data_IF_883593876217
#
_entry.id   IF_883593876217
#
_cell.length_a   1.000
_cell.length_b   1.000
_cell.length_c   1.000
_cell.angle_alpha   90.00
_cell.angle_beta   90.00
_cell.angle_gamma   90.00
#
_symmetry.space_group_name_H-M   'P 1'
#
loop_
_entity.id
_entity.type
_entity.pdbx_description
1 polymer ?
#
# COMPACT_ATOMS: atom_id res chain seq x y z
N UNK A 1 45.72 -50.02 53.00
CA UNK A 1 45.37 -50.02 51.41
C UNK A 1 45.92 -48.53 50.84
N UNK A 2 45.97 -48.59 49.84
CA UNK A 2 47.38 -47.73 49.21
C UNK A 2 46.42 -46.98 48.00
N UNK A 3 46.50 -45.39 47.26
CA UNK A 3 46.42 -44.67 46.47
C UNK A 3 45.26 -45.02 45.80
N UNK A 4 44.09 -43.98 45.03
CA UNK A 4 44.65 -42.46 44.87
C UNK A 4 44.83 -41.81 43.63
N UNK A 5 44.66 -40.77 43.44
CA UNK A 5 44.50 -39.57 41.67
C UNK A 5 43.21 -39.59 41.52
N UNK A 6 43.49 -38.53 40.71
CA UNK A 6 43.18 -36.78 40.80
C UNK A 6 42.09 -36.20 39.83
N UNK A 7 41.61 -35.04 39.86
CA UNK A 7 40.84 -34.59 38.76
C UNK A 7 41.80 -33.94 37.52
N UNK A 8 40.57 -33.60 36.41
CA UNK A 8 40.75 -32.42 35.43
C UNK A 8 40.00 -31.82 35.09
N UNK A 9 40.27 -30.86 34.41
CA UNK A 9 39.02 -29.48 33.63
C UNK A 9 39.01 -29.96 32.38
N UNK A 10 38.55 -29.38 31.49
CA UNK A 10 38.01 -29.38 29.75
C UNK A 10 37.05 -28.34 29.83
N UNK A 11 37.64 -27.32 29.32
CA UNK A 11 37.58 -26.00 28.33
C UNK A 11 38.24 -26.01 27.41
N UNK A 12 37.19 -25.71 26.24
CA UNK A 12 37.79 -25.60 24.70
C UNK A 12 37.89 -24.00 24.69
N UNK A 13 38.91 -23.46 24.03
CA UNK A 13 38.59 -21.71 23.43
C UNK A 13 38.33 -21.66 22.32
N UNK A 14 37.74 -21.08 21.49
CA UNK A 14 36.59 -20.51 20.52
C UNK A 14 38.16 -19.77 19.53
N UNK A 15 38.93 -19.83 19.26
CA UNK A 15 39.65 -19.01 18.22
C UNK A 15 39.16 -18.36 16.64
N UNK A 16 38.75 -17.31 16.55
CA UNK A 16 38.76 -16.73 15.11
C UNK A 16 39.79 -16.79 14.40
N UNK A 17 39.53 -17.40 12.92
CA UNK A 17 40.35 -16.40 11.65
C UNK A 17 38.95 -17.27 10.63
N UNK A 18 39.01 -15.52 9.92
CA UNK A 18 38.14 -15.65 8.53
C UNK A 18 39.13 -15.94 7.52
N UNK A 19 38.43 -16.17 6.32
CA UNK A 19 39.33 -16.21 5.11
C UNK A 19 38.45 -15.57 3.66
N UNK A 20 39.16 -15.27 2.75
CA UNK A 20 37.68 -14.62 1.89
C UNK A 20 37.16 -15.60 0.89
N UNK A 21 36.08 -15.81 -0.17
CA UNK A 21 35.83 -16.37 -1.63
C UNK A 21 37.35 -16.62 -2.31
N UNK A 22 37.15 -17.76 -2.53
CA UNK A 22 37.96 -18.92 -3.46
C UNK A 22 37.17 -19.05 -4.73
N UNK A 23 37.33 -19.05 -5.79
CA UNK A 23 36.59 -19.20 -7.48
C UNK A 23 36.46 -20.70 -7.40
N UNK A 24 35.45 -21.12 -7.74
CA UNK A 24 34.97 -22.51 -8.58
C UNK A 24 36.10 -23.12 -9.38
N UNK A 25 36.07 -24.14 -9.10
CA UNK A 25 37.32 -25.25 -10.16
C UNK A 25 36.14 -25.43 -11.36
N UNK A 26 37.21 -25.63 -12.48
CA UNK A 26 36.39 -26.40 -13.48
C UNK A 26 36.65 -27.70 -14.00
N UNK A 27 36.11 -28.41 -14.28
CA UNK A 27 36.78 -30.11 -14.93
C UNK A 27 35.78 -29.63 -16.89
N UNK A 28 36.10 -31.07 -17.58
CA UNK A 28 36.69 -30.46 -18.79
C UNK A 28 35.56 -32.02 -19.50
N UNK A 29 34.91 -32.09 -20.06
CA UNK A 29 34.90 -32.74 -21.53
C UNK A 29 35.04 -32.45 -22.82
N UNK A 30 35.97 -33.23 -23.45
CA UNK A 30 36.41 -33.42 -25.20
C UNK A 30 35.83 -34.36 -25.91
N UNK A 31 35.51 -33.21 -27.09
CA UNK A 31 35.73 -32.81 -28.02
C UNK A 31 35.32 -33.36 -29.63
N UNK A 32 36.00 -32.47 -30.41
CA UNK A 32 36.47 -32.71 -32.05
C UNK A 32 34.95 -33.02 -32.99
N UNK A 33 34.07 -32.36 -34.12
CA UNK A 33 35.06 -31.16 -34.72
C UNK A 33 34.05 -30.61 -35.60
N UNK A 34 33.93 -30.00 -36.31
CA UNK A 34 35.52 -28.95 -36.90
C UNK A 34 35.21 -28.50 -38.53
N UNK A 35 35.87 -27.58 -39.15
CA UNK A 35 35.68 -26.74 -39.82
C UNK A 35 34.75 -25.61 -39.95
N UNK A 36 35.12 -24.76 -40.72
CA UNK A 36 35.92 -23.95 -40.89
C UNK A 36 36.15 -22.47 -41.60
N UNK A 37 36.90 -21.44 -41.36
CA UNK A 37 37.27 -20.49 -42.20
C UNK A 37 36.58 -19.25 -42.26
N UNK A 38 36.81 -17.78 -42.72
CA UNK A 38 38.14 -17.31 -42.89
C UNK A 38 38.26 -15.74 -43.20
N UNK A 39 38.62 -14.82 -42.57
CA UNK A 39 39.45 -13.51 -42.27
C UNK A 39 38.34 -12.77 -41.61
N UNK A 40 39.11 -11.52 -40.45
CA UNK A 40 40.88 -10.70 -40.72
C UNK A 40 40.46 -9.42 -42.00
N UNK A 41 40.85 -8.76 -42.24
CA UNK A 41 40.47 -7.64 -41.21
C UNK A 41 41.02 -6.26 -41.56
N UNK A 42 41.25 -5.20 -40.62
CA UNK A 42 41.92 -3.84 -40.84
C UNK A 42 41.27 -2.59 -41.08
N UNK A 43 41.33 -1.47 -40.06
CA UNK A 43 40.77 0.05 -40.42
C UNK A 43 41.12 1.08 -41.13
N UNK A 44 40.61 2.30 -41.06
CA UNK A 44 40.66 3.26 -41.81
C UNK A 44 39.73 4.26 -41.08
N UNK A 45 40.90 5.13 -41.02
CA UNK A 45 40.03 6.81 -40.21
C UNK A 45 39.59 7.74 -41.41
N UNK A 46 39.01 8.41 -41.92
CA UNK A 46 38.56 9.68 -42.66
C UNK A 46 37.71 10.89 -42.44
N UNK A 47 37.82 11.88 -43.05
CA UNK A 47 38.02 12.79 -41.95
C UNK A 47 37.22 14.39 -42.94
N UNK A 48 36.56 14.97 -42.39
CA UNK A 48 36.09 16.34 -43.03
C UNK A 48 35.01 16.62 -43.85
N UNK A 49 34.41 17.99 -44.42
CA UNK A 49 34.34 18.34 -45.53
C UNK A 49 32.86 19.44 -45.18
N UNK A 50 32.46 20.85 -45.49
CA UNK A 50 31.45 21.11 -44.97
C UNK A 50 30.95 22.53 -46.41
N UNK A 51 30.30 22.54 -46.37
CA UNK A 51 29.41 23.84 -46.99
C UNK A 51 28.71 23.82 -48.50
N UNK A 52 27.01 24.32 -48.44
CA UNK A 52 26.14 25.08 -48.91
C UNK A 52 26.40 25.22 -50.52
N UNK A 53 25.24 25.57 -50.22
CA UNK A 53 24.45 26.43 -51.95
C UNK A 53 23.43 25.74 -52.63
N UNK A 54 22.24 25.80 -53.29
CA UNK A 54 21.82 27.55 -53.18
C UNK A 54 20.72 27.63 -54.40
N UNK A 55 19.11 28.33 -53.49
CA UNK A 55 17.97 28.86 -54.72
C UNK A 55 17.08 27.78 -55.53
N UNK A 56 16.26 28.07 -55.58
CA UNK A 56 14.82 29.33 -55.19
C UNK A 56 13.49 29.25 -55.89
N UNK A 57 12.57 28.98 -54.85
CA UNK A 57 11.16 29.39 -55.30
C UNK A 57 10.08 29.12 -54.39
N UNK A 58 9.70 30.24 -53.71
CA UNK A 58 8.77 31.26 -53.56
C UNK A 58 7.02 30.48 -53.61
N UNK A 59 5.61 31.03 -53.67
CA UNK A 59 5.40 31.46 -52.51
C UNK A 59 3.86 30.83 -51.99
N UNK A 60 3.25 31.19 -50.56
CA UNK A 60 3.79 32.13 -49.70
C UNK A 60 2.28 32.24 -48.57
N UNK A 61 2.54 32.77 -47.54
CA UNK A 61 1.96 32.98 -46.32
C UNK A 61 0.92 34.41 -46.25
N UNK A 62 0.02 35.48 -45.92
CA UNK A 62 -0.20 34.95 -44.31
C UNK A 62 -1.50 34.25 -43.51
N UNK A 63 -2.20 35.16 -42.74
CA UNK A 63 -1.82 36.13 -41.77
C UNK A 63 -3.02 35.84 -40.35
N UNK A 64 -3.11 36.54 -39.74
CA UNK A 64 -3.55 36.45 -38.19
C UNK A 64 -5.04 37.22 -38.02
N UNK A 65 -5.98 37.56 -36.38
CA UNK A 65 -6.87 38.32 -36.07
C UNK A 65 -7.89 37.93 -36.04
N UNK A 66 -8.79 38.56 -35.12
CA UNK A 66 -8.58 39.41 -34.21
C UNK A 66 -9.89 40.24 -34.04
N UNK A 67 -10.31 40.06 -32.48
CA UNK A 67 -11.39 40.99 -32.04
C UNK A 67 -12.63 41.09 -32.48
N UNK A 68 -13.45 41.32 -31.45
CA UNK A 68 -14.97 42.09 -31.01
C UNK A 68 -15.69 42.79 -32.02
N UNK A 69 -17.07 42.28 -31.27
CA UNK A 69 -18.25 42.92 -31.13
C UNK A 69 -19.02 43.75 -31.96
N UNK A 70 -20.25 43.65 -31.81
CA UNK A 70 -21.49 44.81 -31.66
C UNK A 70 -23.16 44.15 -32.07
N UNK A 71 -23.61 45.05 -30.97
CA UNK A 71 -25.34 44.87 -31.67
C UNK A 71 -26.23 43.87 -31.58
N UNK A 72 -26.98 43.65 -31.69
CA UNK A 72 -28.44 44.66 -31.30
C UNK A 72 -29.65 43.57 -32.24
N UNK A 73 -31.16 43.33 -31.68
CA UNK A 73 -32.13 44.02 -30.67
C UNK A 73 -33.31 43.70 -30.77
N UNK A 74 -34.09 44.17 -29.85
CA UNK A 74 -35.01 43.10 -28.84
C UNK A 74 -36.85 43.40 -28.62
N UNK A 75 -37.48 42.17 -28.87
CA UNK A 75 -38.87 42.90 -28.49
C UNK A 75 -39.53 41.62 -27.58
N UNK A 76 -40.24 41.52 -26.55
CA UNK A 76 -41.27 43.05 -26.64
C UNK A 76 -42.13 42.79 -25.08
N UNK A 77 -43.19 40.90 -24.75
CA UNK A 77 -43.90 41.11 -23.80
C UNK A 77 -44.64 40.00 -23.18
N UNK A 78 -45.00 39.98 -22.58
CA UNK A 78 -45.33 40.49 -21.42
C UNK A 78 -46.44 40.35 -20.36
N UNK A 79 -46.72 40.36 -19.24
CA UNK A 79 -47.75 39.88 -17.71
C UNK A 79 -48.65 38.40 -18.05
N UNK A 80 -49.25 37.89 -16.84
CA UNK A 80 -49.16 39.01 -15.92
C UNK A 80 -49.73 37.60 -14.73
N UNK A 81 -49.33 37.99 -13.38
CA UNK A 81 -49.79 37.73 -12.09
C UNK A 81 -50.02 35.99 -11.56
N UNK A 82 -50.11 36.27 -10.39
CA UNK A 82 -49.70 36.71 -8.96
C UNK A 82 -49.81 35.61 -7.78
N UNK A 83 -49.74 36.43 -6.52
CA UNK A 83 -49.33 35.76 -5.47
C UNK A 83 -50.64 35.45 -4.39
N UNK A 84 -49.74 34.44 -3.68
CA UNK A 84 -49.97 34.49 -2.15
C UNK A 84 -49.81 33.74 -1.16
N UNK A 85 -49.45 34.50 0.11
CA UNK A 85 -48.66 34.80 1.38
C UNK A 85 -49.32 34.95 2.60
N UNK A 86 -49.27 33.67 3.97
CA UNK A 86 -49.59 34.32 4.90
C UNK A 86 -48.59 33.68 6.20
N UNK A 87 -48.15 34.55 7.31
CA UNK A 87 -48.24 34.40 8.82
C UNK A 87 -47.83 32.50 9.10
N UNK A 88 -47.06 31.74 9.75
CA UNK A 88 -46.19 32.61 10.80
C UNK A 88 -46.50 32.90 12.04
N UNK A 89 -46.19 32.36 13.31
CA UNK A 89 -46.32 32.57 14.87
C UNK A 89 -45.19 31.70 15.77
N UNK A 90 -44.97 32.35 16.77
CA UNK A 90 -43.96 31.61 17.94
C UNK A 90 -44.65 31.51 19.25
N UNK A 91 -43.92 30.43 19.60
CA UNK A 91 -44.58 30.05 20.70
C UNK A 91 -43.72 29.09 22.00
N UNK A 92 -42.65 29.74 22.93
CA UNK A 92 -42.47 29.29 24.12
C UNK A 92 -42.12 28.12 24.73
N UNK A 93 -41.08 27.29 24.98
CA UNK A 93 -40.74 26.07 25.45
C UNK A 93 -41.38 25.72 26.88
N UNK A 94 -41.03 24.62 27.49
CA UNK A 94 -41.37 24.58 28.92
C UNK A 94 -39.93 23.13 29.46
N UNK A 95 -40.16 23.15 30.95
CA UNK A 95 -39.25 22.42 31.59
C UNK A 95 -39.66 21.37 32.41
N UNK A 96 -39.36 20.12 32.76
CA UNK A 96 -39.49 19.01 33.59
C UNK A 96 -38.27 18.14 33.61
N UNK A 97 -37.64 18.17 34.44
CA UNK A 97 -38.01 17.79 35.80
C UNK A 97 -38.33 16.01 35.87
N UNK A 98 -37.62 15.27 36.87
CA UNK A 98 -37.90 13.75 36.67
C UNK A 98 -37.71 12.95 37.74
N UNK A 99 -38.18 11.48 37.63
CA UNK A 99 -37.97 10.53 38.53
C UNK A 99 -37.38 9.32 38.15
N UNK A 100 -36.24 8.22 38.67
CA UNK A 100 -36.22 8.32 39.91
C UNK A 100 -36.72 6.92 40.84
N UNK A 101 -35.41 6.34 40.37
CA UNK A 101 -35.66 4.53 40.33
C UNK A 101 -34.55 3.86 40.62
N UNK A 102 -33.89 3.64 41.95
CA UNK A 102 -32.78 3.49 42.41
C UNK A 102 -33.07 1.95 42.91
N UNK A 103 -32.71 0.94 42.39
CA UNK A 103 -32.27 -0.72 43.04
C UNK A 103 -31.32 -1.10 42.36
N UNK A 104 -30.23 -1.56 42.83
CA UNK A 104 -28.94 -2.35 41.94
C UNK A 104 -28.13 -3.40 42.87
N UNK A 105 -27.55 -4.79 42.21
CA UNK A 105 -26.90 -5.14 42.84
C UNK A 105 -25.90 -5.99 41.99
N UNK A 106 -24.12 -6.43 42.36
CA UNK A 106 -23.12 -6.96 41.40
C UNK A 106 -22.88 -6.44 40.31
N UNK A 107 -21.59 -6.31 40.68
CA UNK A 107 -21.04 -5.49 39.09
C UNK A 107 -19.53 -6.85 38.97
N UNK A 108 -19.64 -6.08 37.68
CA UNK A 108 -18.18 -6.50 36.95
C UNK A 108 -18.09 -4.85 36.69
N UNK A 109 -16.56 -5.50 37.01
CA UNK A 109 -15.75 -3.69 35.89
C UNK A 109 -15.79 -3.26 34.86
N UNK A 110 -16.47 -2.06 34.96
CA UNK A 110 -16.16 -1.40 33.19
C UNK A 110 -14.96 -1.50 32.90
N UNK A 111 -14.01 -2.30 32.21
CA UNK A 111 -13.15 -1.47 31.70
C UNK A 111 -13.29 -0.35 31.40
N UNK A 112 -12.13 0.38 30.94
CA UNK A 112 -12.62 2.20 30.99
C UNK A 112 -12.46 1.85 29.29
N UNK A 113 -12.76 3.03 28.94
CA UNK A 113 -13.43 3.54 27.62
C UNK A 113 -11.95 3.90 27.03
N UNK A 114 -11.41 3.07 25.73
CA UNK A 114 -10.13 3.47 25.55
C UNK A 114 -10.02 5.24 25.21
N UNK A 115 -8.72 5.46 25.03
CA UNK A 115 -8.48 7.15 24.45
C UNK A 115 -8.05 6.85 23.25
N UNK A 116 -9.09 6.45 22.28
CA UNK A 116 -9.32 6.27 20.94
C UNK A 116 -9.42 7.55 20.34
N UNK A 117 -9.00 8.76 20.91
CA UNK A 117 -8.88 10.04 20.39
C UNK A 117 -10.60 10.76 19.51
N UNK A 118 -10.98 10.34 20.46
CA UNK A 118 -12.83 11.50 19.60
C UNK A 118 -12.13 12.90 20.33
N UNK A 119 -13.24 12.88 19.32
CA UNK A 119 -12.88 14.47 18.77
C UNK A 119 -13.16 15.47 20.13
N UNK A 120 -13.28 15.16 21.33
CA UNK A 120 -14.07 15.78 22.26
C UNK A 120 -12.37 15.88 23.24
N UNK A 121 -11.65 15.02 23.20
CA UNK A 121 -10.61 14.99 24.00
C UNK A 121 -9.12 15.04 23.00
N UNK A 122 -9.21 15.15 21.63
CA UNK A 122 -8.34 15.24 20.59
C UNK A 122 -7.30 16.79 21.03
N UNK A 123 -6.26 16.71 20.32
CA UNK A 123 -5.84 17.85 20.53
C UNK A 123 -5.83 18.61 18.80
N UNK A 124 -6.28 18.66 18.18
CA UNK A 124 -6.35 18.55 16.70
C UNK A 124 -8.24 17.78 16.49
N UNK A 125 -8.81 18.48 15.67
CA UNK A 125 -9.73 17.77 14.96
C UNK A 125 -9.34 16.72 14.00
N UNK A 126 -10.16 15.80 13.93
CA UNK A 126 -10.19 14.45 13.30
C UNK A 126 -11.55 14.16 12.14
N UNK A 127 -11.48 13.34 11.48
CA UNK A 127 -12.68 13.10 10.84
C UNK A 127 -13.64 12.04 11.91
N UNK A 128 -14.79 12.37 11.64
CA UNK A 128 -15.92 11.43 12.46
C UNK A 128 -15.79 10.10 12.50
N UNK A 129 -15.10 9.42 11.49
CA UNK A 129 -15.14 7.77 11.53
C UNK A 129 -13.66 7.55 12.15
N UNK A 130 -13.44 8.39 12.52
CA UNK A 130 -12.62 8.37 13.26
C UNK A 130 -12.85 8.52 15.16
N UNK A 131 -13.31 9.46 15.20
CA UNK A 131 -13.92 9.91 16.52
C UNK A 131 -15.02 8.94 16.94
N UNK A 132 -15.17 7.62 16.39
CA UNK A 132 -16.22 6.21 16.39
C UNK A 132 -15.60 5.11 16.82
N UNK A 133 -14.50 5.15 17.44
CA UNK A 133 -13.60 3.98 17.95
C UNK A 133 -14.01 2.60 16.91
N UNK A 134 -14.04 2.85 15.23
CA UNK A 134 -13.49 1.60 14.77
C UNK A 134 -12.55 0.74 15.59
N UNK A 135 -12.79 -0.75 15.58
CA UNK A 135 -11.79 -1.62 15.15
C UNK A 135 -11.05 -1.97 14.14
N UNK A 136 -10.31 -2.56 14.02
CA UNK A 136 -10.03 -3.32 12.64
C UNK A 136 -10.96 -4.78 12.72
N UNK A 137 -11.09 -4.61 10.62
CA UNK A 137 -11.99 -5.93 10.72
C UNK A 137 -10.67 -6.78 9.78
N UNK A 138 -10.33 -7.71 10.08
CA UNK A 138 -9.23 -8.78 9.37
C UNK A 138 -8.45 -9.14 10.30
N UNK A 139 -7.38 -9.65 9.79
CA UNK A 139 -6.08 -10.44 10.40
C UNK A 139 -5.59 -9.55 11.46
N UNK A 140 -5.89 -7.97 11.48
CA UNK A 140 -4.77 -7.57 13.00
C UNK A 140 -5.96 -7.53 13.56
N UNK A 141 -7.38 -8.40 13.52
CA UNK A 141 -8.59 -8.27 14.86
C UNK A 141 -7.85 -9.57 15.38
N UNK A 142 -7.35 -10.26 15.28
CA UNK A 142 -6.93 -11.81 15.39
C UNK A 142 -6.37 -11.75 16.81
N UNK A 143 -6.19 -12.95 17.54
CA UNK A 143 -5.36 -13.64 18.89
C UNK A 143 -5.76 -12.11 19.83
N UNK A 144 -5.01 -10.98 20.67
CA UNK A 144 -5.06 -10.45 21.09
C UNK A 144 -5.80 -8.69 20.33
N UNK A 145 -5.85 -9.11 19.08
CA UNK A 145 -6.18 -7.35 18.28
C UNK A 145 -5.17 -6.88 18.49
N UNK A 146 -5.21 -5.42 17.74
CA UNK A 146 -4.89 -4.15 17.51
C UNK A 146 -4.84 -3.38 18.46
N UNK A 147 -4.48 -2.48 19.16
CA UNK A 147 -5.09 -1.11 19.88
C UNK A 147 -3.94 0.02 19.90
N UNK A 148 -2.97 -0.34 19.50
CA UNK A 148 -1.98 0.94 18.95
C UNK A 148 -1.45 1.11 20.53
N UNK A 149 -1.51 2.45 20.62
CA UNK A 149 -1.27 3.30 21.68
C UNK A 149 -1.88 3.04 23.10
N UNK A 150 -3.17 2.51 23.11
CA UNK A 150 -4.49 1.97 23.92
C UNK A 150 -5.07 2.96 23.96
N UNK A 151 -5.09 3.48 25.94
CA UNK A 151 -5.28 4.74 26.30
C UNK A 151 -4.62 5.75 26.72
N UNK A 152 -3.37 5.23 26.41
CA UNK A 152 -2.35 6.96 26.68
C UNK A 152 -3.16 8.04 25.86
N UNK A 153 -2.68 9.15 26.79
CA UNK A 153 -3.05 10.43 26.67
C UNK A 153 -2.27 11.02 25.26
N UNK A 154 -3.34 11.83 24.46
CA UNK A 154 -2.88 12.13 22.63
C UNK A 154 -1.94 12.79 23.31
N UNK A 155 -1.09 12.96 22.14
CA UNK A 155 0.22 13.96 22.35
C UNK A 155 -0.03 14.88 20.46
N UNK A 156 0.55 15.71 20.00
CA UNK A 156 0.41 16.43 18.74
C UNK A 156 1.58 16.97 18.52
N UNK A 157 2.38 16.30 17.44
CA UNK A 157 3.24 16.48 17.17
C UNK A 157 2.93 17.69 15.51
N UNK A 158 3.71 18.60 15.54
CA UNK A 158 4.24 19.55 14.45
C UNK A 158 5.24 19.69 13.76
N UNK A 159 5.91 18.78 14.17
CA UNK A 159 7.59 18.72 12.79
C UNK A 159 7.93 17.24 12.71
N UNK A 160 8.95 16.57 12.10
CA UNK A 160 9.36 15.42 11.31
C UNK A 160 10.00 15.24 12.69
N UNK A 161 11.23 15.49 13.82
CA UNK A 161 11.74 15.50 14.55
C UNK A 161 10.98 15.00 15.65
N UNK A 162 9.37 16.02 15.93
CA UNK A 162 8.85 15.44 16.92
C UNK A 162 8.03 13.79 16.63
N UNK A 163 8.17 13.97 15.60
CA UNK A 163 6.88 12.25 14.62
C UNK A 163 7.89 11.77 15.17
N UNK A 164 9.54 11.41 14.92
CA UNK A 164 10.40 10.44 14.95
C UNK A 164 10.83 10.41 16.38
N UNK A 165 10.87 11.34 17.57
CA UNK A 165 11.05 11.26 18.60
C UNK A 165 9.76 10.09 19.27
N UNK A 166 8.17 10.42 18.90
CA UNK A 166 7.05 9.85 19.47
C UNK A 166 6.89 8.37 19.14
N UNK A 167 7.37 7.94 17.61
CA UNK A 167 7.35 7.02 17.20
C UNK A 167 8.79 5.97 17.42
N UNK A 168 9.64 6.13 17.79
CA UNK A 168 10.83 5.11 17.78
C UNK A 168 11.02 4.00 18.61
N UNK A 169 10.04 4.22 19.76
CA UNK A 169 10.35 3.09 20.77
C UNK A 169 9.07 2.44 21.46
N UNK A 170 9.30 1.51 22.02
CA UNK A 170 7.55 0.55 22.35
C UNK A 170 6.76 1.18 23.16
N UNK A 171 6.84 2.49 24.17
CA UNK A 171 6.49 3.02 24.40
C UNK A 171 5.01 3.25 24.53
N UNK A 172 3.62 3.13 24.50
CA UNK A 172 2.22 3.23 24.38
C UNK A 172 1.93 4.82 24.38
N UNK A 173 1.64 4.76 22.82
CA UNK A 173 1.89 6.28 22.67
C UNK A 173 0.19 6.84 21.44
N UNK A 174 -0.51 7.30 21.84
CA UNK A 174 -1.14 8.21 20.90
C UNK A 174 -1.37 9.71 20.27
N UNK A 175 -0.60 9.51 19.51
CA UNK A 175 0.03 10.60 18.42
C UNK A 175 -0.96 11.22 17.05
N UNK A 176 -0.69 12.37 17.46
CA UNK A 176 -2.07 13.04 16.52
C UNK A 176 -0.58 14.28 15.18
N UNK A 177 -0.83 13.98 14.36
CA UNK A 177 0.18 14.54 13.42
C UNK A 177 -0.33 15.89 12.97
N UNK A 178 0.56 16.98 13.01
CA UNK A 178 -0.28 17.88 11.96
C UNK A 178 1.05 18.36 11.29
N UNK A 179 1.14 18.29 9.78
CA UNK A 179 1.72 19.02 8.71
C UNK A 179 2.24 18.35 7.22
N UNK A 180 2.89 19.05 6.82
CA UNK A 180 3.95 18.10 5.76
C UNK A 180 5.06 18.29 5.71
N UNK A 181 5.74 17.41 6.06
CA UNK A 181 7.24 17.08 7.01
C UNK A 181 8.00 16.70 5.35
N UNK A 182 9.15 17.13 5.40
CA UNK A 182 10.22 16.90 4.46
C UNK A 182 10.13 15.19 4.24
N UNK A 183 11.05 14.83 3.16
CA UNK A 183 11.01 13.26 3.23
C UNK A 183 12.74 13.12 3.96
N UNK A 184 12.41 11.89 4.62
CA UNK A 184 13.29 11.24 5.61
C UNK A 184 12.43 9.86 5.84
N UNK A 185 13.54 9.05 6.54
CA UNK A 185 13.11 8.05 7.20
C UNK A 185 12.48 7.66 8.51
N UNK A 186 11.48 7.06 8.53
CA UNK A 186 10.21 7.19 9.87
C UNK A 186 10.55 5.58 10.32
N UNK A 187 11.70 5.15 11.54
CA UNK A 187 11.40 3.99 12.17
C UNK A 187 10.09 4.05 12.90
N UNK A 188 9.50 3.03 13.37
CA UNK A 188 8.54 2.78 13.96
C UNK A 188 8.62 1.59 14.96
N UNK A 189 8.38 1.77 16.40
CA UNK A 189 8.71 0.86 17.55
C UNK A 189 6.85 0.39 17.80
N UNK A 190 6.74 -0.40 18.82
CA UNK A 190 5.61 -0.93 18.98
C UNK A 190 4.36 -0.16 19.33
N UNK A 191 3.52 -0.53 19.54
CA UNK A 191 2.21 0.20 20.78
C UNK A 191 2.26 1.90 20.02
N UNK A 192 1.54 1.77 19.07
CA UNK A 192 1.77 2.98 17.90
C UNK A 192 0.47 2.89 17.94
N UNK A 193 -0.69 4.48 18.14
CA UNK A 193 -1.51 4.93 16.95
C UNK A 193 -1.05 6.32 16.21
N UNK A 194 -1.17 6.20 15.70
CA UNK A 194 -0.62 7.75 14.67
C UNK A 194 -2.04 7.78 13.87
N UNK A 195 -2.26 8.97 13.44
CA UNK A 195 -3.35 9.86 13.46
C UNK A 195 -3.17 11.30 12.60
N UNK A 196 -3.65 11.03 11.37
CA UNK A 196 -3.36 12.56 11.34
C UNK A 196 -4.47 13.89 11.24
N UNK A 197 -4.18 14.61 11.60
CA UNK A 197 -5.87 15.93 12.22
C UNK A 197 -6.34 16.10 10.55
N UNK A 198 -7.44 16.47 10.87
CA UNK A 198 -8.18 17.07 9.20
C UNK A 198 -7.62 18.32 8.35
N UNK A 199 -6.75 18.68 8.68
CA UNK A 199 -5.27 18.68 7.55
C UNK A 199 -5.38 18.25 6.79
N UNK A 200 -4.96 17.03 6.56
CA UNK A 200 -4.37 16.02 5.92
C UNK A 200 -2.74 15.86 6.34
N UNK A 201 -2.41 15.70 7.52
CA UNK A 201 -1.04 15.38 7.54
C UNK A 201 -0.28 14.14 6.70
N UNK A 202 0.70 14.62 6.44
CA UNK A 202 1.67 14.31 5.02
C UNK A 202 2.95 13.88 5.28
N UNK A 203 3.16 12.69 5.52
CA UNK A 203 4.34 12.04 6.01
C UNK A 203 5.51 11.66 4.59
N UNK A 204 6.52 11.81 3.83
CA UNK A 204 7.21 11.79 2.83
C UNK A 204 8.71 10.87 3.41
N UNK A 205 9.27 10.36 2.64
CA UNK A 205 10.94 9.72 2.92
C UNK A 205 9.75 8.09 2.78
N UNK A 206 10.75 6.91 3.93
CA UNK A 206 10.12 5.98 4.24
C UNK A 206 9.43 5.36 5.64
N UNK A 207 8.50 5.23 5.89
CA UNK A 207 8.17 4.32 7.24
C UNK A 207 8.48 3.11 7.27
N UNK A 208 9.32 2.84 8.10
CA UNK A 208 10.19 1.69 8.52
C UNK A 208 8.94 0.86 9.61
N UNK A 209 8.45 -0.46 9.81
CA UNK A 209 7.55 -0.82 10.23
C UNK A 209 8.65 -2.32 10.87
N UNK A 210 9.78 -2.13 11.74
CA UNK A 210 10.60 -3.06 11.08
C UNK A 210 10.54 -4.48 12.23
N UNK A 211 11.18 -5.23 12.75
CA UNK A 211 11.63 -6.67 13.17
C UNK A 211 10.93 -6.29 15.23
N UNK A 212 10.53 -7.11 15.61
CA UNK A 212 10.39 -6.85 16.89
C UNK A 212 8.97 -5.85 16.99
N UNK A 213 8.53 -5.11 16.04
CA UNK A 213 7.63 -4.02 16.03
C UNK A 213 6.20 -4.77 15.65
N UNK A 214 5.01 -4.45 16.96
CA UNK A 214 4.15 -4.93 16.98
C UNK A 214 2.49 -3.85 17.77
N UNK A 215 1.80 -4.21 17.33
CA UNK A 215 0.29 -3.17 17.66
C UNK A 215 0.54 -2.01 17.54
N UNK A 216 0.46 -1.94 15.92
CA UNK A 216 0.40 -0.85 15.30
C UNK A 216 -0.86 0.05 14.39
N UNK A 217 -1.40 1.04 14.76
CA UNK A 217 -2.71 1.59 14.09
C UNK A 217 -2.41 3.20 13.49
N UNK A 218 -2.38 3.42 12.01
CA UNK A 218 -2.23 4.47 11.52
C UNK A 218 -3.11 4.73 10.77
N UNK A 219 -4.20 5.91 10.70
CA UNK A 219 -5.11 6.42 10.32
C UNK A 219 -4.69 7.98 9.51
N UNK A 220 -5.65 7.80 8.72
CA UNK A 220 -6.09 9.54 7.78
C UNK A 220 -4.23 10.25 7.90
N UNK A 221 -3.57 9.40 7.07
CA UNK A 221 -2.50 9.87 6.80
C UNK A 221 -1.94 9.93 5.50
N UNK A 222 -1.68 10.97 4.98
CA UNK A 222 -1.21 11.09 3.18
C UNK A 222 0.30 10.59 3.48
N UNK A 223 1.08 8.90 3.13
CA UNK A 223 2.30 8.83 3.21
C UNK A 223 2.48 9.18 1.41
N UNK A 224 3.74 9.46 1.19
CA UNK A 224 4.63 9.29 -0.01
C UNK A 224 6.37 8.99 -0.04
N UNK A 225 6.63 8.16 -0.71
CA UNK A 225 8.11 7.55 -1.05
C UNK A 225 8.85 8.83 -1.22
N UNK A 226 9.99 9.22 -1.00
CA UNK A 226 10.65 10.01 -1.68
C UNK A 226 10.53 10.07 -3.37
N UNK A 227 10.41 9.04 -4.30
CA UNK A 227 10.14 9.21 -5.60
C UNK A 227 9.03 10.14 -6.25
N UNK A 228 8.11 11.24 -5.43
CA UNK A 228 7.54 11.79 -5.90
C UNK A 228 7.33 12.53 -7.18
N UNK A 229 6.56 12.03 -8.43
CA UNK A 229 6.48 12.61 -9.34
C UNK A 229 8.23 12.61 -10.67
N UNK A 230 8.94 12.43 -9.77
CA UNK A 230 10.72 11.56 -10.20
C UNK A 230 11.54 10.95 -9.05
N UNK A 231 11.47 9.21 -9.71
CA UNK A 231 11.99 8.59 -9.00
C UNK A 231 13.83 8.71 -8.25
N UNK A 232 14.75 9.67 -8.93
CA UNK A 232 15.69 10.06 -8.85
C UNK A 232 16.24 11.01 -7.43
N UNK A 233 15.30 11.37 -6.80
CA UNK A 233 14.91 11.79 -5.47
C UNK A 233 15.18 10.64 -4.57
N UNK A 234 14.99 10.09 -4.51
CA UNK A 234 15.03 8.58 -4.01
C UNK A 234 16.62 8.41 -3.10
N UNK A 235 17.02 8.37 -2.19
CA UNK A 235 18.56 8.13 -1.57
C UNK A 235 18.78 7.00 -2.13
N UNK A 236 18.39 5.72 -1.98
CA UNK A 236 18.29 4.54 -3.04
C UNK A 236 18.48 4.31 -4.31
N UNK A 237 18.20 5.22 -4.85
CA UNK A 237 18.41 5.08 -6.58
C UNK A 237 19.48 4.62 -7.11
N UNK A 238 19.65 3.98 -7.52
CA UNK A 238 20.64 3.09 -8.88
C UNK A 238 20.06 3.45 -10.58
N UNK A 239 20.68 4.69 -11.19
CA UNK A 239 20.25 4.45 -12.38
C UNK A 239 20.78 3.25 -13.44
N UNK A 240 21.06 2.00 -12.96
CA UNK A 240 21.17 0.98 -13.55
C UNK A 240 19.97 -0.47 -13.49
N UNK A 241 19.23 0.26 -12.98
CA UNK A 241 17.46 -0.63 -12.17
C UNK A 241 16.92 0.55 -12.22
N UNK A 242 16.90 1.80 -12.68
CA UNK A 242 15.83 2.63 -12.48
C UNK A 242 15.14 2.86 -11.43
N UNK A 243 13.92 3.39 -11.39
CA UNK A 243 12.67 3.21 -10.41
C UNK A 243 12.93 1.84 -9.49
N UNK A 244 12.74 1.09 -9.90
CA UNK A 244 12.66 -0.34 -9.30
C UNK A 244 14.21 -0.29 -8.26
N UNK A 245 14.66 0.68 -7.84
CA UNK A 245 15.69 1.12 -6.58
C UNK A 245 15.37 2.44 -6.20
N UNK A 246 15.36 2.14 -4.63
CA UNK A 246 14.56 3.62 -3.75
C UNK A 246 14.05 2.50 -2.57
N UNK A 247 13.50 3.23 -2.08
CA UNK A 247 12.39 2.75 -0.66
C UNK A 247 11.33 2.40 -1.39
N UNK A 248 10.02 1.44 -0.28
CA UNK A 248 8.80 1.95 -0.69
C UNK A 248 8.29 3.27 0.38
N UNK A 249 7.28 3.43 0.21
CA UNK A 249 6.65 4.48 0.89
C UNK A 249 6.23 3.37 2.09
N UNK A 250 5.97 2.78 2.41
CA UNK A 250 5.63 1.93 3.89
C UNK A 250 6.55 0.53 3.36
N UNK A 251 7.28 0.25 5.10
CA UNK A 251 7.88 -1.27 4.66
C UNK A 251 6.96 -1.71 6.09
N UNK A 252 6.81 -3.37 6.02
CA UNK A 252 5.99 -4.02 7.15
C UNK A 252 7.26 -5.21 7.44
N UNK A 253 8.05 -5.61 7.92
CA UNK A 253 9.24 -6.16 7.96
C UNK A 253 9.74 -7.31 9.11
N UNK A 254 10.80 -8.60 9.38
CA UNK A 254 11.08 -9.07 10.08
C UNK A 254 9.70 -9.85 10.23
N UNK A 255 9.24 -10.22 11.88
CA UNK A 255 8.77 -10.58 12.21
C UNK A 255 7.22 -9.29 13.01
N UNK A 256 6.96 -8.08 12.29
CA UNK A 256 6.36 -7.41 12.79
C UNK A 256 4.38 -7.72 12.65
N UNK A 257 3.91 -7.26 13.28
CA UNK A 257 2.64 -8.06 13.70
C UNK A 257 1.71 -7.38 14.19
N UNK A 258 0.61 -7.47 14.08
CA UNK A 258 -1.06 -6.81 14.49
C UNK A 258 -0.86 -5.30 14.16
N UNK A 259 -1.09 -4.96 12.78
CA UNK A 259 -0.50 -3.68 11.77
C UNK A 259 -1.91 -3.23 11.38
N UNK A 260 -2.50 -1.99 11.49
CA UNK A 260 -3.51 -1.64 10.66
C UNK A 260 -3.39 -0.31 10.52
N UNK A 261 -3.86 -0.32 8.81
CA UNK A 261 -3.76 1.02 8.19
C UNK A 261 -5.62 1.12 7.71
N UNK A 262 -5.65 2.44 8.20
CA UNK A 262 -7.03 2.92 7.85
C UNK A 262 -7.58 4.46 7.30
N UNK A 263 -8.11 4.44 6.51
CA UNK A 263 -8.41 5.67 6.09
C UNK A 263 -6.66 6.61 5.65
N UNK A 264 -5.94 6.24 4.97
CA UNK A 264 -4.46 6.78 4.44
C UNK A 264 -5.16 6.83 2.99
N UNK A 265 -4.25 7.62 2.34
CA UNK A 265 -3.43 7.83 0.98
C UNK A 265 -2.37 7.43 0.85
N UNK A 266 -1.89 6.66 0.09
CA UNK A 266 -0.51 5.89 0.00
C UNK A 266 -0.09 5.78 -1.27
N UNK A 267 1.32 7.07 -1.95
CA UNK A 267 1.30 6.68 -2.80
C UNK A 267 2.84 7.24 -3.27
N UNK A 268 3.14 7.02 -4.53
CA UNK A 268 4.54 7.38 -4.72
C UNK A 268 5.95 6.92 -4.15
N UNK A 269 5.70 5.79 -4.09
CA UNK A 269 6.68 4.90 -3.52
C UNK A 269 7.59 4.68 -4.18
N UNK A 270 9.26 4.26 -4.39
CA UNK A 270 10.12 4.47 -5.67
C UNK A 270 9.56 2.63 -6.05
N UNK A 271 9.81 1.85 -5.13
CA UNK A 271 9.84 0.45 -5.54
C UNK A 271 8.05 0.24 -5.37
N UNK A 272 7.35 -0.17 -4.03
CA UNK A 272 6.64 -0.52 -3.75
C UNK A 272 6.04 0.46 -2.60
N UNK A 273 4.34 0.69 -2.58
CA UNK A 273 3.66 1.70 -1.51
C UNK A 273 3.81 1.09 -0.14
N UNK A 274 2.87 0.05 -0.09
CA UNK A 274 3.60 -0.68 1.04
C UNK A 274 3.54 -2.15 0.70
N UNK A 275 4.81 -2.66 1.26
CA UNK A 275 5.23 -4.05 1.07
C UNK A 275 5.28 -4.57 2.62
N UNK A 276 5.11 -6.32 2.53
CA UNK A 276 4.60 -6.57 3.89
C UNK A 276 5.67 -8.12 3.55
N UNK A 277 6.42 -7.74 4.50
CA UNK A 277 7.54 -8.88 4.06
C UNK A 277 8.38 -9.87 4.97
N UNK A 278 8.96 -10.82 4.66
CA UNK A 278 9.56 -11.91 5.30
C UNK A 278 8.37 -12.92 6.60
N UNK A 279 8.12 -12.57 7.50
CA UNK A 279 7.70 -13.35 8.69
C UNK A 279 6.58 -12.01 9.47
N UNK A 280 6.42 -11.15 8.94
CA UNK A 280 5.61 -10.53 9.37
C UNK A 280 3.72 -10.63 9.05
N UNK A 281 2.80 -10.58 9.93
CA UNK A 281 1.56 -10.99 10.28
C UNK A 281 0.65 -10.12 10.51
N UNK A 282 -0.83 -10.70 10.43
CA UNK A 282 -1.97 -9.88 11.10
C UNK A 282 -2.28 -8.51 10.74
N UNK A 283 -2.42 -8.30 9.41
CA UNK A 283 -2.22 -7.08 9.00
C UNK A 283 -3.86 -6.45 8.68
N UNK A 284 -4.18 -5.68 8.69
CA UNK A 284 -5.44 -4.92 8.27
C UNK A 284 -5.00 -3.84 7.40
N UNK A 285 -5.47 -3.69 5.87
CA UNK A 285 -5.74 -2.37 5.15
C UNK A 285 -7.04 -2.13 5.12
N UNK A 286 -7.48 -1.27 5.30
CA UNK A 286 -8.89 -0.50 4.96
C UNK A 286 -9.37 0.98 4.70
N UNK A 287 -10.06 0.95 3.93
CA UNK A 287 -10.35 2.70 3.53
C UNK A 287 -9.51 3.57 2.78
N UNK A 288 -8.03 2.45 2.08
CA UNK A 288 -6.43 3.19 1.77
C UNK A 288 -6.97 3.16 0.72
N UNK A 289 -6.45 4.20 0.00
CA UNK A 289 -6.03 4.88 -1.65
C UNK A 289 -4.81 4.30 -1.59
N UNK A 290 -4.65 3.57 -3.17
CA UNK A 290 -3.02 3.59 -3.33
C UNK A 290 -2.94 4.27 -4.61
N UNK A 291 -2.13 5.36 -5.03
CA UNK A 291 -2.16 5.84 -6.33
C UNK A 291 -0.68 6.04 -6.67
N UNK A 292 -0.25 6.38 -8.44
CA UNK A 292 1.01 7.18 -8.39
C UNK A 292 0.62 8.31 -9.43
N UNK A 293 1.85 9.21 -8.61
CA UNK A 293 1.50 10.48 -10.01
C UNK A 293 2.32 9.84 -11.35
N UNK A 294 1.67 10.88 -12.34
CA UNK A 294 2.51 10.61 -13.19
C UNK A 294 3.67 11.40 -13.04
N UNK A 295 4.66 10.54 -13.25
CA UNK A 295 6.46 10.94 -13.37
C UNK A 295 6.67 11.15 -14.71
N UNK A 296 8.45 11.99 -13.98
CA UNK A 296 8.62 12.48 -15.19
C UNK A 296 9.77 12.08 -16.31
N UNK A 297 10.23 10.47 -15.29
CA UNK A 297 10.86 9.44 -15.94
C UNK A 297 10.40 8.37 -16.60
N UNK A 298 9.58 8.47 -17.51
CA UNK A 298 8.73 8.04 -18.43
C UNK A 298 9.81 7.12 -19.66
N UNK A 299 11.14 7.45 -19.50
CA UNK A 299 12.40 7.12 -20.14
C UNK A 299 13.21 6.71 -19.66
N UNK A 300 13.72 5.39 -19.56
CA UNK A 300 13.86 3.78 -19.25
C UNK A 300 14.37 2.38 -19.43
N UNK A 301 15.30 2.14 -19.32
CA UNK A 301 15.21 0.49 -19.61
C UNK A 301 14.60 -0.03 -18.14
N UNK A 302 13.77 -0.41 -17.71
CA UNK A 302 13.51 -1.18 -16.09
C UNK A 302 12.53 -2.07 -16.72
N UNK A 303 12.56 -2.86 -16.27
CA UNK A 303 11.74 -4.27 -16.72
C UNK A 303 10.38 -3.82 -17.08
N UNK A 304 9.54 -2.96 -17.12
CA UNK A 304 8.39 -2.86 -17.60
C UNK A 304 8.05 -1.25 -18.23
N UNK A 305 9.34 -0.73 -19.17
CA UNK A 305 9.33 0.04 -19.75
C UNK A 305 8.90 1.28 -19.61
N UNK A 306 8.00 1.95 -20.60
CA UNK A 306 7.86 3.44 -20.64
C UNK A 306 6.58 3.83 -19.53
N UNK A 307 6.03 2.71 -18.67
CA UNK A 307 5.00 2.50 -17.02
C UNK A 307 6.25 3.06 -16.60
N UNK A 308 7.23 2.76 -15.98
CA UNK A 308 8.16 2.76 -15.14
C UNK A 308 7.77 1.78 -13.80
N UNK A 309 8.70 1.23 -13.14
CA UNK A 309 8.06 0.93 -11.71
C UNK A 309 7.44 1.30 -10.69
N UNK A 310 5.95 0.99 -10.76
CA UNK A 310 4.98 1.11 -9.96
C UNK A 310 4.10 0.46 -9.56
N UNK A 311 4.78 -0.53 -8.81
CA UNK A 311 4.01 -1.78 -8.07
C UNK A 311 3.82 -1.89 -6.66
N UNK A 312 2.51 -1.99 -6.12
CA UNK A 312 1.99 -1.25 -5.19
C UNK A 312 2.27 -1.43 -4.02
N UNK A 313 2.11 -3.06 -4.23
CA UNK A 313 1.99 -3.93 -2.80
C UNK A 313 2.05 -5.55 -3.24
N UNK A 314 3.51 -5.20 -2.66
CA UNK A 314 3.87 -6.72 -2.42
C UNK A 314 3.38 -7.48 -0.82
N UNK A 315 3.15 -8.96 -1.05
CA UNK A 315 3.09 -9.66 0.05
C UNK A 315 3.94 -10.86 -0.12
N UNK A 316 4.99 -10.82 0.81
CA UNK A 316 6.49 -11.74 0.67
C UNK A 316 7.26 -11.57 -0.46
N UNK A 317 8.19 -10.96 -0.15
CA UNK A 317 9.29 -10.78 -0.52
C UNK A 317 10.27 -11.74 -1.78
N UNK A 318 10.29 -13.43 -1.27
CA UNK A 318 11.03 -14.20 -1.75
C UNK A 318 10.39 -15.21 -1.82
N UNK A 319 10.88 -16.30 -2.76
CA UNK A 319 10.26 -17.65 -2.94
C UNK A 319 10.92 -18.91 -2.35
N UNK A 320 11.66 -18.07 -1.03
CA UNK A 320 12.56 -18.55 -0.28
C UNK A 320 12.20 -17.67 1.22
N UNK A 321 11.50 -17.49 1.21
CA UNK A 321 11.28 -16.44 2.66
C UNK A 321 9.66 -16.27 2.93
N UNK A 322 9.10 -16.02 3.68
CA UNK A 322 9.92 -16.67 5.56
C UNK A 322 10.04 -18.25 5.36
N UNK A 323 10.71 -18.51 6.19
CA UNK A 323 11.76 -19.42 6.95
C UNK A 323 10.65 -19.97 7.77
N UNK A 324 10.82 -21.43 7.88
CA UNK A 324 9.68 -22.47 9.25
C UNK A 324 8.89 -22.47 8.78
N UNK A 325 8.13 -22.95 7.19
CA UNK A 325 7.26 -22.96 6.78
C UNK A 325 7.44 -24.89 6.65
N UNK A 326 6.26 -25.84 6.90
CA UNK A 326 5.32 -25.40 7.48
C UNK A 326 5.08 -25.76 8.91
N UNK A 327 4.06 -24.50 9.32
CA UNK A 327 3.97 -24.32 11.05
C UNK A 327 3.37 -23.19 11.04
N UNK A 328 3.90 -22.15 10.77
CA UNK A 328 3.39 -20.58 10.96
C UNK A 328 2.49 -19.96 10.33
N UNK A 329 2.97 -20.22 9.06
CA UNK A 329 2.18 -19.27 7.42
C UNK A 329 2.04 -17.65 8.26
N UNK A 330 3.11 -17.01 7.97
CA UNK A 330 2.85 -15.95 8.39
C UNK A 330 2.29 -14.92 7.12
N UNK A 331 2.31 -13.53 6.96
CA UNK A 331 2.02 -12.71 5.92
C UNK A 331 0.33 -12.89 5.57
N UNK A 332 -0.52 -13.59 6.76
CA UNK A 332 -1.84 -13.44 6.41
C UNK A 332 -2.84 -11.55 6.43
N UNK A 333 -3.03 -10.90 5.81
CA UNK A 333 -3.18 -9.61 5.10
C UNK A 333 -4.64 -9.77 4.91
N UNK A 334 -5.40 -8.95 5.48
CA UNK A 334 -6.94 -8.12 5.03
C UNK A 334 -6.53 -7.20 4.55
N UNK A 335 -7.58 -6.99 3.13
CA UNK A 335 -7.72 -5.90 2.45
C UNK A 335 -8.84 -5.55 1.87
N UNK A 336 -9.72 -4.58 3.10
CA UNK A 336 -11.00 -3.92 2.60
C UNK A 336 -11.15 -2.31 2.12
N UNK A 337 -11.88 -2.06 1.34
CA UNK A 337 -12.44 -0.92 1.05
C UNK A 337 -11.23 -0.29 0.51
N UNK A 338 -10.40 -0.56 -0.14
CA UNK A 338 -9.04 0.19 -0.61
C UNK A 338 -9.55 0.33 -2.28
N UNK A 339 -8.78 1.83 -2.11
CA UNK A 339 -8.77 1.92 -3.83
C UNK A 339 -6.80 1.74 -4.42
N UNK A 340 -7.28 1.12 -5.48
CA UNK A 340 -6.13 1.17 -6.61
C UNK A 340 -6.44 1.75 -7.22
N UNK A 341 -6.06 2.98 -7.46
CA UNK A 341 -6.43 4.42 -7.97
C UNK A 341 -5.21 4.45 -9.36
N UNK A 342 -5.80 5.47 -10.23
CA UNK A 342 -4.69 6.21 -11.18
C UNK A 342 -3.28 5.90 -10.80
N UNK A 343 -2.58 5.50 -12.11
CA UNK A 343 -0.99 5.28 -11.87
C UNK A 343 -0.43 4.21 -11.13
N UNK A 344 -1.43 2.85 -10.56
CA UNK A 344 -0.91 1.80 -10.04
C UNK A 344 -1.00 0.59 -11.30
N UNK A 345 0.70 0.44 -11.71
CA UNK A 345 0.74 -0.78 -13.06
C UNK A 345 0.31 -1.92 -12.28
N UNK A 346 1.31 -2.33 -11.32
CA UNK A 346 0.65 -4.19 -10.70
C UNK A 346 1.36 -4.04 -9.82
N UNK A 347 0.98 -5.30 -8.61
CA UNK A 347 1.04 -6.12 -7.58
C UNK A 347 0.06 -5.32 -6.74
N UNK A 348 -1.75 -5.62 -6.86
CA UNK A 348 -2.87 -5.47 -6.30
C UNK A 348 -3.30 -6.06 -5.20
N UNK A 349 -2.57 -6.52 -4.17
CA UNK A 349 -1.61 -6.75 -4.28
C UNK A 349 -0.94 -8.30 -4.72
N UNK A 350 0.32 -8.70 -4.69
CA UNK A 350 1.14 -9.50 -5.29
C UNK A 350 1.27 -10.82 -4.04
N UNK A 351 0.78 -12.02 -4.10
CA UNK A 351 1.34 -12.43 -2.71
C UNK A 351 1.95 -13.53 -2.68
N UNK A 352 2.27 -13.71 -1.71
CA UNK A 352 2.91 -15.41 -1.37
C UNK A 352 2.72 -16.05 -0.24
N UNK A 353 2.54 -17.29 0.00
CA UNK A 353 2.48 -17.94 1.68
C UNK A 353 0.76 -17.59 2.41
N UNK A 354 0.45 -16.93 2.64
CA UNK A 354 0.24 -15.93 3.79
C UNK A 354 -1.74 -15.81 3.00
N UNK A 355 -2.45 -15.58 4.30
CA UNK A 355 -4.03 -16.15 3.96
C UNK A 355 -4.12 -14.39 3.28
N UNK A 356 -4.67 -14.33 2.32
CA UNK A 356 -5.19 -12.83 1.75
C UNK A 356 -6.04 -12.68 1.57
N UNK A 357 -6.77 -12.14 2.24
CA UNK A 357 -8.60 -11.30 2.40
C UNK A 357 -8.53 -10.86 1.66
N UNK A 358 -9.50 -10.34 0.80
CA UNK A 358 -9.42 -9.31 -0.13
C UNK A 358 -11.30 -9.04 -0.51
N UNK A 359 -11.78 -8.07 -0.18
CA UNK A 359 -12.96 -8.12 0.22
C UNK A 359 -13.62 -6.25 -0.17
N UNK A 360 -14.53 -5.90 -0.74
CA UNK A 360 -15.20 -4.94 -1.20
C UNK A 360 -14.21 -3.80 -1.57
N UNK A 361 -13.17 -4.14 -2.24
CA UNK A 361 -11.74 -3.06 -2.74
C UNK A 361 -12.41 -3.03 -4.28
N UNK A 362 -11.78 -1.72 -5.07
CA UNK A 362 -12.11 -0.78 -5.77
C UNK A 362 -10.87 -1.01 -6.36
N UNK A 363 -10.82 -1.48 -7.92
CA UNK A 363 -9.64 -1.42 -8.74
C UNK A 363 -9.59 -0.48 -9.75
N UNK A 364 -9.43 0.46 -10.50
CA UNK A 364 -9.76 1.23 -11.73
C UNK A 364 -8.58 1.98 -12.17
N UNK A 365 -7.52 1.86 -11.73
CA UNK A 365 -6.42 2.45 -12.55
C UNK A 365 -6.32 1.73 -14.15
N UNK A 366 -6.90 3.00 -14.75
CA UNK A 366 -6.38 2.68 -16.16
C UNK A 366 -4.41 2.32 -16.72
N UNK A 367 -3.84 2.38 -15.94
CA UNK A 367 -2.33 1.72 -16.35
C UNK A 367 -2.07 0.17 -16.03
N UNK A 368 -3.01 -0.11 -14.77
CA UNK A 368 -3.05 -1.43 -14.76
C UNK A 368 -2.79 -2.89 -15.74
N UNK A 369 -1.59 -3.43 -16.00
CA UNK A 369 -1.32 -4.63 -16.13
C UNK A 369 -2.07 -5.61 -15.40
N UNK A 370 -1.46 -5.79 -14.40
CA UNK A 370 -2.22 -6.78 -12.96
C UNK A 370 -2.75 -6.48 -11.78
N UNK A 371 -3.77 -6.82 -11.38
CA UNK A 371 -4.27 -6.48 -10.72
C UNK A 371 -3.62 -7.40 -9.16
N UNK A 372 -4.15 -9.08 -8.68
CA UNK A 372 -4.04 -9.39 -7.73
C UNK A 372 -3.28 -10.36 -8.55
N UNK A 373 -1.94 -11.20 -7.68
CA UNK A 373 -1.23 -11.67 -8.27
C UNK A 373 -1.10 -13.26 -6.94
N UNK A 374 -1.11 -14.35 -7.18
CA UNK A 374 -0.89 -15.71 -6.29
C UNK A 374 0.05 -15.98 -6.75
N UNK A 375 1.14 -15.66 -5.89
CA UNK A 375 2.66 -16.50 -6.41
C UNK A 375 2.50 -18.14 -5.16
N UNK A 376 3.62 -18.53 -5.26
CA UNK A 376 4.08 -19.72 -4.46
C UNK A 376 3.43 -19.33 -3.04
N UNK A 377 2.42 -20.79 -2.74
CA UNK A 377 1.40 -21.06 -1.83
C UNK A 377 0.51 -19.78 -1.01
N UNK A 378 0.06 -19.30 -1.84
CA UNK A 378 -0.25 -18.11 -1.41
C UNK A 378 -1.83 -18.58 -1.24
N UNK A 379 -2.84 -18.39 -0.33
CA UNK A 379 -3.99 -18.47 -0.27
C UNK A 379 -4.46 -17.18 -0.10
N UNK A 380 -5.23 -16.82 -1.50
CA UNK A 380 -6.07 -15.88 -2.21
C UNK A 380 -7.56 -15.88 -1.38
N UNK A 381 -8.59 -15.03 -1.31
CA UNK A 381 -10.11 -15.23 -1.30
C UNK A 381 -10.57 -13.41 -1.63
N UNK A 382 -11.06 -13.71 -2.27
CA UNK A 382 -11.54 -12.14 -3.20
C UNK A 382 -13.45 -12.42 -3.49
N UNK A 383 -13.73 -11.59 -2.38
CA UNK A 383 -15.41 -11.16 -2.25
C UNK A 383 -15.86 -9.69 -2.46
N UNK A 384 -17.02 -9.76 -3.18
CA UNK A 384 -17.45 -8.76 -3.65
C UNK A 384 -16.79 -7.45 -3.63
N UNK A 385 -15.15 -7.71 -4.44
CA UNK A 385 -14.84 -6.80 -4.97
C UNK A 385 -15.11 -6.15 -6.43
N UNK A 386 -14.54 -4.98 -6.62
CA UNK A 386 -15.41 -4.25 -8.16
C UNK A 386 -14.12 -3.63 -8.95
N UNK A 387 -13.84 -4.32 -10.13
CA UNK A 387 -12.86 -3.96 -10.67
C UNK A 387 -13.01 -3.12 -12.32
N UNK A 388 -12.81 -1.86 -12.50
CA UNK A 388 -13.37 -1.32 -13.46
C UNK A 388 -12.09 -0.92 -14.37
N UNK A 389 -12.13 -1.56 -15.66
CA UNK A 389 -11.58 -1.10 -17.00
C UNK A 389 -9.33 -1.73 -16.85
N UNK A 390 -10.32 -2.52 -15.66
CA UNK A 390 -8.57 -3.10 -15.28
C UNK A 390 -7.85 -4.02 -16.06
N UNK A 391 -6.61 -4.67 -16.49
CA UNK A 391 -6.31 -5.57 -16.91
C UNK A 391 -5.71 -6.86 -16.31
N UNK A 392 -6.06 -8.10 -16.54
CA UNK A 392 -5.79 -9.37 -15.47
C UNK A 392 -5.98 -8.69 -14.46
N UNK A 393 -7.43 -9.25 -13.57
CA UNK A 393 -7.85 -8.64 -12.20
C UNK A 393 -7.65 -9.76 -11.21
N UNK A 394 -7.48 -11.11 -11.19
CA UNK A 394 -6.77 -12.04 -10.74
C UNK A 394 -6.05 -13.28 -11.68
N UNK A 395 -4.49 -13.47 -11.02
CA UNK A 395 -4.20 -14.26 -11.64
C UNK A 395 -2.86 -15.63 -11.15
N UNK A 396 -2.29 -16.11 -11.42
CA UNK A 396 -1.16 -16.99 -10.60
C UNK A 396 0.41 -16.29 -11.54
N UNK A 397 1.30 -16.45 -10.15
CA UNK A 397 2.19 -15.74 -10.81
C UNK A 397 2.98 -16.26 -11.37
N UNK A 398 3.23 -16.05 -13.00
CA UNK A 398 3.68 -17.11 -13.84
C UNK A 398 5.58 -16.50 -14.51
N UNK A 399 6.46 -16.51 -13.88
CA UNK A 399 7.30 -16.35 -13.53
C UNK A 399 8.25 -16.84 -15.34
N UNK A 400 7.71 -16.63 -16.23
CA UNK A 400 8.41 -17.26 -17.59
C UNK A 400 7.91 -18.78 -17.96
N UNK A 401 7.83 -19.42 -16.55
CA UNK A 401 7.15 -20.67 -16.36
C UNK A 401 5.78 -21.27 -16.06
N UNK A 402 5.15 -22.30 -17.07
CA UNK A 402 3.53 -22.04 -17.37
C UNK A 402 3.08 -23.11 -15.88
N UNK A 403 2.61 -21.71 -15.24
CA UNK A 403 1.33 -22.53 -14.08
C UNK A 403 2.51 -22.81 -12.61
N UNK A 404 3.72 -22.79 -12.72
CA UNK A 404 4.63 -23.11 -11.74
C UNK A 404 3.74 -23.04 -10.21
N UNK A 405 3.44 -21.80 -9.76
CA UNK A 405 2.64 -21.36 -8.45
C UNK A 405 1.55 -22.10 -8.38
N UNK A 406 0.42 -21.99 -9.68
CA UNK A 406 -0.65 -22.51 -9.20
C UNK A 406 -0.77 -24.43 -8.69
N UNK A 407 0.56 -24.81 -8.93
CA UNK A 407 1.05 -26.06 -8.20
C UNK A 407 0.69 -26.24 -6.71
N UNK A 408 1.01 -24.44 -6.31
CA UNK A 408 1.16 -24.32 -4.15
C UNK A 408 0.06 -23.16 -4.06
N UNK A 409 -0.29 -22.45 -4.69
CA UNK A 409 -1.53 -21.52 -4.41
C UNK A 409 -2.97 -21.92 -4.65
N UNK A 410 -3.55 -20.80 -4.14
CA UNK A 410 -4.78 -20.72 -4.57
C UNK A 410 -5.89 -19.72 -4.79
N UNK A 411 -6.61 -19.73 -5.56
CA UNK A 411 -7.85 -18.27 -5.48
C UNK A 411 -8.93 -18.44 -5.42
N UNK A 412 -9.39 -18.18 -4.42
CA UNK A 412 -10.45 -18.30 -3.95
C UNK A 412 -11.75 -17.25 -4.12
N UNK A 413 -12.85 -17.70 -5.24
CA UNK A 413 -13.62 -15.90 -5.17
C UNK A 413 -15.01 -16.31 -4.73
N UNK A 414 -15.75 -15.23 -4.06
CA UNK A 414 -16.97 -15.23 -3.49
C UNK A 414 -18.23 -15.67 -4.61
N UNK A 415 -19.12 -16.37 -3.88
CA UNK A 415 -20.13 -16.56 -4.69
C UNK A 415 -21.93 -16.22 -4.48
N UNK A 416 -22.99 -16.06 -5.62
CA UNK A 416 -24.10 -15.56 -4.78
C UNK A 416 -24.00 -13.74 -4.34
N UNK A 417 -24.36 -13.45 -3.28
CA UNK A 417 -24.18 -12.42 -2.71
C UNK A 417 -22.90 -12.07 -2.42
N UNK A 418 -22.05 -12.45 -2.66
CA UNK A 418 -19.94 -12.49 -2.53
C UNK A 418 -19.67 -12.39 -3.61
N UNK A 419 -20.67 -12.24 -4.96
CA UNK A 419 -19.68 -12.33 -6.28
C UNK A 419 -19.36 -10.93 -6.40
N UNK A 420 -18.00 -11.09 -6.93
CA UNK A 420 -16.70 -9.62 -7.60
C UNK A 420 -17.07 -9.54 -8.87
N UNK A 421 -17.51 -8.03 -9.22
CA UNK A 421 -17.94 -7.19 -10.38
C UNK A 421 -16.86 -7.13 -11.45
N UNK A 422 -16.82 -7.47 -12.53
CA UNK A 422 -15.90 -7.12 -13.67
C UNK A 422 -16.44 -6.37 -14.76
N UNK A 423 -16.62 -5.02 -14.52
CA UNK A 423 -16.81 -4.07 -15.73
C UNK A 423 -15.85 -3.54 -16.48
N UNK A 424 -16.02 -3.86 -18.13
CA UNK A 424 -14.87 -3.73 -19.22
C UNK A 424 -13.49 -3.65 -19.03
N UNK A 425 -13.38 -5.46 -18.03
CA UNK A 425 -11.75 -5.64 -17.56
C UNK A 425 -11.58 -6.61 -18.90
N UNK A 426 -10.03 -6.62 -18.78
CA UNK A 426 -9.52 -7.89 -20.13
C UNK A 426 -8.82 -8.82 -19.36
N UNK A 427 -8.52 -9.98 -19.67
CA UNK A 427 -7.34 -10.42 -19.42
C UNK A 427 -7.67 -11.69 -18.58
N UNK A 428 -6.75 -12.11 -17.71
CA UNK A 428 -6.84 -12.99 -17.01
C UNK A 428 -7.88 -13.34 -15.66
N UNK A 429 -8.54 -13.85 -15.35
CA UNK A 429 -9.30 -14.35 -13.90
C UNK A 429 -9.11 -15.57 -13.06
N UNK A 430 -8.05 -16.39 -12.58
CA UNK A 430 -8.11 -17.17 -12.82
C UNK A 430 -8.10 -17.80 -11.69
N UNK A 431 -8.90 -18.78 -10.87
CA UNK A 431 -9.35 -19.75 -10.15
C UNK A 431 -8.92 -21.31 -9.40
N UNK A 432 -9.05 -21.04 -8.52
CA UNK A 432 -8.62 -22.78 -7.75
C UNK A 432 -7.10 -22.84 -7.80
N UNK A 433 -6.74 -23.91 -7.99
CA UNK A 433 -5.35 -24.02 -8.26
C UNK A 433 -4.70 -25.45 -6.75
N UNK A 434 -3.97 -25.65 -7.06
CA UNK A 434 -3.15 -26.83 -6.13
C UNK A 434 -3.04 -27.09 -4.89
N UNK A 435 -2.88 -25.84 -4.61
CA UNK A 435 -2.92 -25.13 -2.60
C UNK A 435 -4.08 -25.19 -1.90
N UNK A 436 -4.44 -24.77 -0.74
CA UNK A 436 -4.94 -24.99 0.08
C UNK A 436 -5.80 -23.09 0.42
N UNK A 437 -7.06 -23.55 0.09
CA UNK A 437 -8.28 -21.88 0.31
C UNK A 437 -8.27 -22.16 1.70
N UNK A 438 -8.84 -20.89 2.09
CA UNK A 438 -9.32 -20.46 3.50
C UNK A 438 -10.47 -19.96 4.02
N UNK A 439 -10.75 -20.14 5.22
CA UNK A 439 -11.75 -19.40 5.39
C UNK A 439 -11.76 -18.26 6.57
N UNK A 440 -11.94 -16.73 6.32
CA UNK A 440 -12.03 -16.14 7.89
C UNK A 440 -12.45 -16.66 8.93
N UNK A 441 -11.84 -16.45 10.17
CA UNK A 441 -11.89 -16.61 11.11
C UNK A 441 -12.58 -15.60 12.25
N UNK A 442 -12.65 -14.26 11.76
CA UNK A 442 -13.22 -13.47 12.06
C UNK A 442 -14.16 -12.77 11.36
N UNK A 443 -15.23 -11.83 12.17
CA UNK A 443 -16.53 -11.71 11.73
C UNK A 443 -16.51 -10.55 10.54
N UNK A 444 -17.19 -10.38 10.02
CA UNK A 444 -17.17 -9.16 8.81
C UNK A 444 -18.22 -9.44 7.89
N UNK A 445 -18.76 -7.83 7.63
CA UNK A 445 -19.82 -7.95 6.56
C UNK A 445 -19.39 -7.68 5.28
N UNK A 446 -20.39 -7.65 4.45
CA UNK A 446 -19.80 -7.05 2.85
C UNK A 446 -21.29 -6.33 2.36
N UNK A 447 -20.59 -4.70 2.05
CA UNK A 447 -20.94 -4.18 1.07
C UNK A 447 -21.62 -5.11 -0.22
N UNK A 448 -22.57 -4.95 -1.17
CA UNK A 448 -22.77 -5.15 -2.40
C UNK A 448 -21.92 -4.91 -3.52
N UNK A 449 -21.75 -6.11 -4.05
CA UNK A 449 -20.14 -5.22 -4.94
C UNK A 449 -20.31 -3.91 -5.54
N UNK A 450 -21.75 -4.22 -5.70
CA UNK A 450 -22.48 -2.80 -7.23
C UNK A 450 -22.38 -1.37 -6.49
N UNK A 451 -22.36 -1.56 -5.01
CA UNK A 451 -21.98 -0.09 -4.75
C UNK A 451 -20.64 -0.21 -4.06
N UNK A 452 -19.83 -0.72 -3.60
CA UNK A 452 -18.25 -0.64 -3.90
C UNK A 452 -17.43 0.52 -4.49
N UNK A 453 -17.57 0.99 -5.73
CA UNK A 453 -17.32 2.58 -6.38
C UNK A 453 -17.89 3.45 -5.79
N UNK A 454 -18.57 3.78 -5.36
CA UNK A 454 -19.52 4.69 -4.55
C UNK A 454 -18.89 4.78 -3.04
N UNK A 455 -18.90 3.61 -2.40
CA UNK A 455 -18.52 3.78 -0.63
C UNK A 455 -17.52 4.15 -0.87
N UNK A 456 -16.34 3.36 -1.85
CA UNK A 456 -15.01 3.78 -1.85
C UNK A 456 -14.63 4.99 -1.81
N UNK A 457 -14.73 4.99 -3.45
CA UNK A 457 -14.89 6.94 -3.59
C UNK A 457 -15.26 7.55 -2.94
N UNK A 458 -16.21 7.78 -1.69
CA UNK A 458 -16.69 8.79 -0.83
C UNK A 458 -15.81 8.32 0.45
N UNK A 459 -15.54 7.18 0.79
CA UNK A 459 -14.36 6.73 1.95
C UNK A 459 -13.03 7.07 1.93
N UNK A 460 -12.75 5.88 1.31
CA UNK A 460 -11.02 5.78 0.90
C UNK A 460 -9.83 6.67 0.41
N UNK A 461 -8.70 6.83 1.39
CA UNK A 461 -7.97 7.97 1.23
C UNK A 461 -8.63 8.82 2.78
N UNK A 462 -7.36 9.87 2.71
CA UNK A 462 -7.27 11.04 3.79
C UNK A 462 -8.69 11.45 3.68
N UNK A 463 -9.22 12.50 4.80
CA UNK A 463 -10.57 13.55 4.96
C UNK A 463 -9.65 14.62 5.91
#
# INVERSE_FOLDING_TARGET
>A
MIRGKRAWLGAVTMTLFGQACGSAPSDPVSGVAGSGGSGSAIAGSGNGGSAAGGTSSTAGSPASGGSAAMGGQAVGGGASGQAGAASGSSGVGGSAAGSGGSNGNGGAGTAGSGGYGTNEDGPCAVPSFIASDPKPVGWASSGSGTTGGGSAKPVLVTTLAQLKEAVKDDVPKVIYVQGDFAPDDIDVGSNKTVIGCSSGARLQGHLAIGKESANLIFRNLKISGYGAGDCKKDPGFDASVGCSSGADAISVNGDAHHVWFDHCSIMDGTDGNLDITNEADFVTVSWTKFSYTPRTDEVGDDSTGAAGHRFSNLVGGSDTAPKGWPGTRPLNVTWHHNWWADGVVERQPRVRYGRNHLFNNYYSSKASSSCVRAGIEASVLLEANYFEGVTRPHEFNNEGKADSDAATAYIAVGTDAKVNQYVSTTGTKTTGGQGEGFTPSYAYSLDAASAVPAAVKAGAGTH
#
